data_IF_662968627658
#
_entry.id   IF_662968627658
#
_cell.length_a   1.000
_cell.length_b   1.000
_cell.length_c   1.000
_cell.angle_alpha   90.00
_cell.angle_beta   90.00
_cell.angle_gamma   90.00
#
_symmetry.space_group_name_H-M   'P 1'
#
loop_
_entity.id
_entity.type
_entity.pdbx_description
1 polymer ?
#
# COMPACT_ATOMS: atom_id res chain seq x y z
N UNK A 1 8.17 3.40 -4.20
CA UNK A 1 7.63 3.14 -5.10
C UNK A 1 7.60 1.55 -5.14
N UNK A 2 8.52 0.40 -4.97
CA UNK A 2 7.79 -0.60 -4.55
C UNK A 2 6.69 -0.72 -3.62
N UNK A 3 6.61 -0.12 -2.61
CA UNK A 3 5.99 -0.38 -1.71
C UNK A 3 4.20 0.22 -1.95
N UNK A 4 4.62 1.45 -2.80
CA UNK A 4 3.26 1.92 -3.88
C UNK A 4 2.59 1.28 -4.73
N UNK A 5 3.66 0.25 -4.95
CA UNK A 5 3.05 -0.90 -6.31
C UNK A 5 2.16 -2.13 -5.31
N UNK A 6 2.84 -2.21 -4.10
CA UNK A 6 1.79 -3.48 -3.24
C UNK A 6 0.39 -2.73 -2.85
N UNK A 7 0.29 -1.75 -2.62
CA UNK A 7 -0.83 -0.84 -2.09
C UNK A 7 -1.49 -1.16 -2.85
N UNK A 8 -1.13 -0.81 -4.24
CA UNK A 8 -2.34 -0.47 -5.36
C UNK A 8 -2.54 -2.04 -5.79
N UNK A 9 -1.56 -2.86 -5.89
CA UNK A 9 -2.04 -4.56 -5.89
C UNK A 9 -2.83 -4.91 -4.86
N UNK A 10 -2.47 -4.32 -3.16
CA UNK A 10 -4.04 -4.76 -2.45
C UNK A 10 -5.40 -4.01 -3.04
N UNK A 11 -5.36 -2.96 -3.22
CA UNK A 11 -6.56 -2.20 -4.09
C UNK A 11 -7.03 -2.66 -4.96
N UNK A 12 -6.44 -3.05 -5.92
CA UNK A 12 -6.78 -4.39 -7.06
C UNK A 12 -7.33 -5.61 -6.87
N UNK A 13 -7.21 -6.21 -5.79
CA UNK A 13 -7.69 -7.37 -4.77
C UNK A 13 -9.05 -6.91 -4.17
N UNK A 14 -8.86 -5.69 -3.17
CA UNK A 14 -10.07 -5.16 -2.68
C UNK A 14 -11.31 -4.83 -3.62
N UNK A 15 -10.59 -4.05 -4.78
CA UNK A 15 -11.65 -4.02 -5.65
C UNK A 15 -12.51 -5.00 -6.49
N UNK A 16 -11.47 -5.70 -7.05
CA UNK A 16 -12.17 -7.19 -8.09
C UNK A 16 -13.18 -7.99 -6.97
N UNK A 17 -12.64 -8.11 -5.44
CA UNK A 17 -14.02 -8.77 -4.34
C UNK A 17 -15.34 -8.25 -4.37
N UNK A 18 -15.07 -6.36 -4.13
CA UNK A 18 -16.07 -5.81 -4.25
C UNK A 18 -17.03 -6.18 -5.82
N UNK A 19 -16.63 -5.40 -7.11
CA UNK A 19 -17.45 -5.49 -7.93
C UNK A 19 -17.61 -6.65 -8.97
N UNK A 20 -16.62 -7.83 -8.44
CA UNK A 20 -16.71 -9.67 -9.49
C UNK A 20 -16.08 -9.32 -10.40
N UNK A 21 -16.55 -10.08 -11.68
CA UNK A 21 -15.61 -10.96 -12.74
C UNK A 21 -14.68 -11.24 -12.76
N UNK A 22 -14.48 -11.73 -14.35
CA UNK A 22 -13.54 -12.73 -14.97
C UNK A 22 -12.21 -11.99 -14.63
N UNK A 23 -11.97 -11.04 -14.91
CA UNK A 23 -10.66 -10.15 -15.15
C UNK A 23 -9.69 -10.19 -13.82
N UNK A 24 -9.96 -10.38 -12.95
CA UNK A 24 -9.43 -10.54 -11.53
C UNK A 24 -9.08 -12.19 -11.38
N UNK A 25 -9.58 -12.91 -11.70
CA UNK A 25 -9.56 -14.26 -11.29
C UNK A 25 -7.59 -14.97 -12.05
N UNK A 26 -7.39 -14.14 -13.19
CA UNK A 26 -5.98 -14.64 -13.55
C UNK A 26 -5.04 -13.82 -13.03
N UNK A 27 -4.96 -12.64 -12.52
CA UNK A 27 -4.43 -12.07 -11.42
C UNK A 27 -4.46 -12.05 -10.22
N UNK A 28 -5.29 -12.61 -9.83
CA UNK A 28 -5.62 -13.10 -8.09
C UNK A 28 -4.35 -13.29 -7.11
N UNK A 29 -3.64 -14.51 -7.95
CA UNK A 29 -2.84 -14.75 -7.25
C UNK A 29 -1.32 -13.85 -7.34
N UNK A 30 -1.50 -13.32 -8.32
CA UNK A 30 -0.13 -12.20 -8.23
C UNK A 30 -0.57 -11.35 -7.55
N UNK A 31 -1.93 -10.67 -7.13
CA UNK A 31 -1.92 -9.36 -6.40
C UNK A 31 -1.52 -9.84 -4.93
N UNK A 32 -1.98 -11.35 -4.82
CA UNK A 32 -1.50 -11.70 -3.01
C UNK A 32 -0.15 -12.24 -3.12
N UNK A 33 0.36 -12.38 -4.09
CA UNK A 33 1.64 -12.28 -3.92
C UNK A 33 3.02 -10.94 -3.21
N UNK A 34 2.00 -9.90 -3.72
CA UNK A 34 2.58 -8.97 -3.86
C UNK A 34 2.18 -8.45 -2.32
N UNK A 35 0.87 -8.38 -2.13
CA UNK A 35 0.41 -8.07 -0.72
C UNK A 35 1.28 -8.85 0.68
N UNK A 36 1.79 -10.20 0.20
CA UNK A 36 2.30 -11.09 1.30
C UNK A 36 3.54 -10.02 1.81
N UNK A 37 4.06 -9.13 0.68
CA UNK A 37 5.56 -8.46 0.75
C UNK A 37 5.32 -7.70 2.07
N UNK A 38 4.31 -6.91 2.46
CA UNK A 38 4.38 -6.06 3.19
C UNK A 38 5.17 -5.64 4.70
N UNK A 39 5.19 -7.58 5.15
CA UNK A 39 6.05 -7.50 6.59
C UNK A 39 7.61 -7.40 5.86
N UNK A 40 7.99 -8.02 5.12
CA UNK A 40 9.01 -7.14 4.25
C UNK A 40 9.48 -5.93 4.07
N UNK A 41 8.53 -5.25 3.36
CA UNK A 41 8.74 -3.89 3.26
C UNK A 41 8.79 -2.82 4.80
N UNK A 42 8.38 -3.51 5.56
CA UNK A 42 8.29 -2.71 6.96
C UNK A 42 9.99 -2.76 7.48
N UNK A 43 10.18 -3.64 6.98
CA UNK A 43 11.48 -3.94 7.51
C UNK A 43 12.55 -3.11 6.84
N UNK A 44 12.46 -3.03 5.55
CA UNK A 44 12.97 -2.32 4.68
C UNK A 44 13.03 -1.16 4.63
N UNK A 45 12.11 -0.52 5.50
CA UNK A 45 11.49 0.46 6.04
C UNK A 45 12.56 1.45 6.65
N UNK A 46 13.10 -0.08 8.04
CA UNK A 46 13.77 0.26 8.85
C UNK A 46 14.95 1.07 8.48
N UNK A 47 16.06 1.15 7.48
CA UNK A 47 17.05 2.14 7.57
C UNK A 47 16.29 3.65 7.37
N UNK A 48 15.18 4.11 6.99
CA UNK A 48 14.89 5.20 6.68
C UNK A 48 14.32 5.69 8.12
N UNK A 49 13.80 4.79 9.02
CA UNK A 49 13.49 5.62 10.36
C UNK A 49 15.34 5.59 10.73
N UNK A 50 15.93 5.18 10.76
CA UNK A 50 17.48 5.07 11.11
C UNK A 50 17.53 6.60 10.52
N UNK A 51 17.76 6.80 9.63
CA UNK A 51 18.38 7.81 8.64
C UNK A 51 17.22 9.56 8.47
N UNK A 52 16.24 9.56 9.12
CA UNK A 52 15.58 10.24 9.52
C UNK A 52 15.75 11.76 9.22
N UNK A 53 17.12 11.81 10.09
CA UNK A 53 17.64 13.48 10.40
C UNK A 53 18.51 13.43 8.93
N UNK A 54 19.01 12.64 8.36
CA UNK A 54 19.43 12.82 6.84
C UNK A 54 18.05 12.94 6.07
N UNK A 55 17.38 12.84 5.85
CA UNK A 55 16.43 12.76 4.71
C UNK A 55 15.51 14.02 5.42
N UNK A 56 15.08 14.42 6.56
CA UNK A 56 13.82 15.51 6.80
C UNK A 56 14.57 16.35 7.64
N UNK A 57 14.27 17.66 6.93
CA UNK A 57 14.93 19.11 7.76
C UNK A 57 14.41 19.28 8.81
N UNK A 58 12.69 19.09 9.00
CA UNK A 58 11.92 19.47 10.17
C UNK A 58 12.32 18.46 11.54
N UNK A 59 13.25 17.87 11.39
CA UNK A 59 14.07 17.30 12.56
C UNK A 59 15.08 17.90 13.51
N UNK A 60 15.57 18.84 12.34
CA UNK A 60 16.52 19.62 12.99
C UNK A 60 15.99 20.67 13.98
N UNK A 61 16.13 20.72 15.25
CA UNK A 61 15.67 22.19 15.98
C UNK A 61 15.76 23.41 15.71
N UNK A 62 17.11 23.14 15.24
CA UNK A 62 17.56 25.07 14.96
C UNK A 62 16.61 25.61 13.76
N UNK A 63 16.75 24.27 12.60
CA UNK A 63 15.87 24.90 11.79
C UNK A 63 14.85 25.22 11.77
N UNK A 64 13.94 24.39 12.93
CA UNK A 64 12.52 24.81 13.10
C UNK A 64 12.89 26.04 13.73
N UNK A 65 13.27 26.06 14.64
CA UNK A 65 13.39 27.48 15.68
C UNK A 65 13.22 28.76 14.60
N UNK A 66 14.06 28.69 13.61
CA UNK A 66 14.38 29.88 12.62
C UNK A 66 12.87 29.94 11.10
N UNK A 67 12.17 28.77 11.48
CA UNK A 67 11.24 29.20 10.01
C UNK A 67 9.87 28.67 10.94
N UNK A 68 8.92 29.55 10.58
CA UNK A 68 8.26 30.15 11.02
C UNK A 68 6.54 28.76 10.48
N UNK A 69 7.43 28.49 9.20
CA UNK A 69 6.22 27.59 8.64
C UNK A 69 6.36 26.15 9.14
N UNK A 70 7.81 25.39 9.43
CA UNK A 70 8.13 24.59 10.31
C UNK A 70 7.41 24.44 11.55
N UNK A 71 7.43 25.70 12.74
CA UNK A 71 6.61 25.65 13.85
C UNK A 71 5.45 25.33 13.72
N UNK A 72 4.70 25.84 12.49
CA UNK A 72 3.62 25.85 12.69
C UNK A 72 3.03 24.43 11.90
N UNK A 73 3.89 23.32 11.61
CA UNK A 73 3.82 22.32 11.06
C UNK A 73 4.68 21.25 12.19
N UNK A 74 4.58 21.76 13.29
CA UNK A 74 5.65 21.10 14.55
C UNK A 74 4.62 20.23 15.16
N UNK A 75 3.13 20.62 15.38
CA UNK A 75 1.88 19.31 15.95
C UNK A 75 1.85 18.19 14.86
N UNK A 76 2.00 18.06 13.78
CA UNK A 76 1.90 17.68 12.94
C UNK A 76 3.58 16.90 12.42
N UNK A 77 4.55 17.55 12.20
CA UNK A 77 5.68 16.89 11.55
C UNK A 77 6.83 17.04 12.95
N UNK A 78 6.75 16.17 13.83
CA UNK A 78 7.74 15.60 14.78
C UNK A 78 7.85 14.26 14.63
N UNK A 79 9.45 13.71 15.10
CA UNK A 79 9.50 12.74 15.48
C UNK A 79 9.05 11.74 15.57
N UNK A 80 8.35 11.92 17.07
CA UNK A 80 7.32 10.99 17.72
C UNK A 80 6.17 10.29 16.78
N UNK A 81 5.76 11.63 16.51
CA UNK A 81 4.23 10.88 15.98
C UNK A 81 4.71 10.66 14.72
N UNK A 82 5.80 11.25 13.70
CA UNK A 82 6.09 10.30 12.03
C UNK A 82 6.07 8.74 12.73
N UNK A 83 6.94 8.42 13.53
CA UNK A 83 6.83 6.76 14.07
C UNK A 83 5.83 6.37 14.31
N UNK A 84 4.95 6.92 15.01
CA UNK A 84 4.09 6.24 15.18
C UNK A 84 2.60 5.96 14.42
N UNK A 85 2.70 6.73 13.25
CA UNK A 85 2.08 6.94 12.22
C UNK A 85 2.75 6.27 11.31
N UNK A 86 3.47 5.83 11.05
CA UNK A 86 4.49 4.87 10.53
C UNK A 86 4.03 3.64 10.45
N UNK A 87 4.34 3.00 11.92
CA UNK A 87 4.00 1.76 12.16
C UNK A 87 2.31 1.39 12.24
N UNK A 88 1.32 2.46 12.85
CA UNK A 88 -0.25 2.72 12.42
C UNK A 88 -0.35 2.01 11.48
N UNK A 89 0.50 2.80 9.76
CA UNK A 89 0.55 2.18 8.15
C UNK A 89 0.73 1.05 8.07
N UNK A 90 1.42 0.89 8.51
CA UNK A 90 2.37 -0.76 8.48
C UNK A 90 1.26 -1.98 9.09
N UNK A 91 0.64 -1.70 10.46
CA UNK A 91 0.19 -2.44 10.93
C UNK A 91 -1.23 -2.84 10.33
N UNK A 92 -1.64 -1.55 9.86
CA UNK A 92 -3.13 -1.77 9.35
C UNK A 92 -2.74 -2.40 7.58
N UNK A 93 -2.02 -2.01 7.09
CA UNK A 93 -1.78 -2.74 5.70
C UNK A 93 -1.25 -4.51 5.47
N UNK A 94 -0.64 -4.70 6.96
CA UNK A 94 -0.35 -6.29 6.65
C UNK A 94 -1.63 -7.16 7.77
N UNK A 95 -2.38 -6.31 8.67
CA UNK A 95 -3.18 -7.10 8.86
C UNK A 95 -4.27 -6.59 7.82
N UNK A 96 -5.18 -6.07 6.54
CA UNK A 96 -5.62 -6.10 5.75
C UNK A 96 -5.32 -7.30 5.06
N UNK A 97 -3.97 -7.30 4.58
CA UNK A 97 -3.70 -8.41 3.45
C UNK A 97 -3.26 -9.60 3.92
N UNK A 98 -3.17 -10.13 5.66
CA UNK A 98 -2.92 -11.28 5.82
C UNK A 98 -4.20 -11.94 5.87
N UNK A 99 -5.54 -11.06 6.50
CA UNK A 99 -7.01 -11.20 6.77
C UNK A 99 -7.63 -11.56 5.75
N UNK A 100 -6.97 -10.64 4.20
CA UNK A 100 -7.76 -11.13 3.17
C UNK A 100 -7.03 -12.65 2.43
N UNK A 101 -5.81 -12.71 2.60
CA UNK A 101 -4.59 -13.71 1.96
C UNK A 101 -5.52 -14.80 2.36
N UNK A 102 -5.72 -14.95 4.20
CA UNK A 102 -6.27 -16.28 4.82
C UNK A 102 -7.38 -16.66 4.32
N UNK A 103 -8.36 -15.97 4.31
CA UNK A 103 -9.56 -16.27 3.58
C UNK A 103 -9.58 -16.62 2.20
N UNK A 104 -9.12 -15.93 1.20
CA UNK A 104 -9.13 -16.38 0.00
C UNK A 104 -8.19 -17.70 -0.18
N UNK A 105 -6.93 -18.21 1.12
CA UNK A 105 -6.77 -19.93 0.68
C UNK A 105 -7.71 -20.78 1.45
N UNK A 106 -8.47 -19.96 2.52
CA UNK A 106 -9.09 -20.96 2.99
C UNK A 106 -10.65 -21.35 1.77
N UNK A 107 -10.91 -20.61 1.21
CA UNK A 107 -12.33 -20.98 0.38
C UNK A 107 -11.52 -21.52 -0.75
N UNK A 108 -10.39 -21.54 -1.43
CA UNK A 108 -9.72 -22.70 -2.11
C UNK A 108 -9.75 -24.22 -1.96
N UNK A 109 -9.14 -24.21 -0.30
CA UNK A 109 -9.03 -25.49 0.45
C UNK A 109 -10.71 -25.80 0.54
N UNK A 110 -11.67 -25.22 1.16
CA UNK A 110 -12.84 -25.78 1.56
C UNK A 110 -13.72 -25.86 0.58
N UNK A 111 -14.32 -24.44 -0.68
CA UNK A 111 -14.66 -23.75 -1.14
C UNK A 111 -16.15 -23.59 -0.80
N UNK A 112 -15.91 -23.17 0.91
CA UNK A 112 -16.61 -22.49 1.36
C UNK A 112 -17.37 -20.94 0.65
N UNK A 113 -18.44 -20.70 -0.06
CA UNK A 113 -18.77 -19.54 -0.18
C UNK A 113 -19.35 -18.39 0.85
N UNK A 114 -19.46 -18.52 2.05
CA UNK A 114 -19.24 -17.69 3.21
C UNK A 114 -17.97 -16.94 3.42
N UNK A 115 -17.00 -17.20 3.00
CA UNK A 115 -15.99 -16.45 3.00
C UNK A 115 -15.88 -15.62 1.85
N UNK A 116 -16.48 -16.00 1.26
CA UNK A 116 -16.60 -14.35 -0.11
C UNK A 116 -17.05 -13.22 0.42
N UNK A 117 -17.84 -13.49 1.43
CA UNK A 117 -19.01 -12.22 1.61
C UNK A 117 -18.29 -12.04 2.73
N UNK A 118 -18.08 -12.72 3.73
CA UNK A 118 -16.95 -12.27 4.61
C UNK A 118 -15.93 -11.08 4.33
N UNK A 119 -14.89 -11.66 3.22
CA UNK A 119 -14.28 -10.97 2.10
C UNK A 119 -14.76 -9.54 1.73
N UNK A 120 -15.48 -9.85 0.98
CA UNK A 120 -16.34 -8.54 1.04
C UNK A 120 -16.98 -7.76 1.83
N UNK A 121 -17.29 -7.73 2.64
CA UNK A 121 -17.40 -7.24 4.20
C UNK A 121 -16.94 -6.31 4.48
N UNK A 122 -14.98 -6.54 4.53
CA UNK A 122 -14.22 -6.62 4.84
C UNK A 122 -13.12 -5.11 3.78
N UNK A 123 -13.55 -5.46 2.54
CA UNK A 123 -12.86 -4.70 1.59
C UNK A 123 -13.46 -3.23 1.15
N UNK A 124 -14.90 -3.36 1.79
CA UNK A 124 -15.08 -2.08 1.39
C UNK A 124 -15.12 -0.91 2.19
N UNK A 125 -15.20 -1.40 3.60
CA UNK A 125 -14.21 -0.26 4.37
C UNK A 125 -12.85 -0.73 3.92
N UNK A 126 -12.42 -1.16 4.06
CA UNK A 126 -10.76 -1.50 3.69
C UNK A 126 -10.29 -0.48 2.70
N UNK A 127 -10.91 -0.65 1.83
CA UNK A 127 -10.82 0.61 0.64
C UNK A 127 -10.76 2.34 0.92
N UNK A 128 -11.58 2.45 1.95
CA UNK A 128 -11.73 3.76 2.59
C UNK A 128 -10.46 3.64 3.75
N UNK A 129 -10.09 2.78 4.44
CA UNK A 129 -8.64 2.78 4.76
C UNK A 129 -7.37 3.16 4.16
N UNK A 130 -7.66 2.36 3.55
CA UNK A 130 -6.43 2.46 2.62
C UNK A 130 -6.33 3.66 1.71
N UNK A 131 -7.29 4.33 0.85
CA UNK A 131 -7.08 5.35 0.88
C UNK A 131 -6.58 6.58 1.77
N UNK A 132 -7.35 6.69 2.81
CA UNK A 132 -6.63 7.74 3.82
C UNK A 132 -4.97 7.16 4.25
N UNK A 133 -4.87 6.28 4.62
CA UNK A 133 -3.45 5.25 4.92
C UNK A 133 -3.00 5.76 3.78
N UNK A 134 -3.09 6.05 2.71
CA UNK A 134 -2.07 5.90 1.73
C UNK A 134 -1.73 7.57 1.27
N UNK A 135 -2.87 8.24 1.43
CA UNK A 135 -2.46 9.18 1.36
C UNK A 135 -1.83 10.48 2.38
N UNK A 136 -2.27 9.54 3.89
CA UNK A 136 -1.27 10.67 5.14
C UNK A 136 0.11 10.01 4.59
N UNK A 137 0.43 8.48 4.42
CA UNK A 137 2.08 8.02 3.74
C UNK A 137 2.42 8.66 2.92
N UNK A 138 2.05 8.99 2.00
CA UNK A 138 2.46 10.16 1.04
C UNK A 138 2.83 11.43 1.13
N UNK A 139 2.06 12.05 2.31
CA UNK A 139 2.04 13.18 3.20
C UNK A 139 3.49 12.78 4.06
N UNK A 140 3.32 11.85 4.92
CA UNK A 140 4.69 12.02 6.13
C UNK A 140 6.06 11.55 5.10
N UNK A 141 6.27 10.56 4.29
CA UNK A 141 7.25 10.15 3.99
C UNK A 141 7.48 10.70 2.32
N UNK A 142 6.84 11.53 1.35
CA UNK A 142 7.04 12.31 0.34
C UNK A 142 7.10 13.67 0.43
N UNK A 143 5.79 14.26 0.70
CA UNK A 143 5.69 15.72 0.71
C UNK A 143 6.31 16.56 2.02
N UNK A 144 6.40 15.34 2.58
CA UNK A 144 6.82 15.99 4.38
C UNK A 144 8.76 16.39 3.93
N UNK A 145 9.85 15.78 2.88
CA UNK A 145 10.59 16.10 2.76
C UNK A 145 10.94 17.86 2.32
N UNK A 146 9.77 18.08 1.82
CA UNK A 146 9.95 19.79 1.38
C UNK A 146 8.82 20.33 2.08
N UNK A 147 9.34 20.86 3.13
CA UNK A 147 7.91 21.01 4.17
C UNK A 147 7.27 22.72 3.73
N UNK A 148 7.83 23.47 2.94
CA UNK A 148 7.45 24.33 2.20
C UNK A 148 6.49 24.44 1.22
N UNK A 149 6.80 23.19 0.64
CA UNK A 149 5.21 22.89 -0.81
C UNK A 149 4.71 21.75 0.05
N UNK A 150 3.39 22.13 -0.42
CA UNK A 150 1.85 21.23 -0.52
C UNK A 150 1.43 21.36 -1.60
N UNK A 151 0.68 20.05 -1.53
CA UNK A 151 -0.30 19.12 -2.14
C UNK A 151 -1.89 18.85 -1.80
N UNK A 152 -2.84 19.10 -2.01
CA UNK A 152 -3.84 18.69 -1.07
C UNK A 152 -4.32 17.54 -1.62
N UNK A 153 -4.10 17.09 -3.45
CA UNK A 153 -4.19 16.32 -4.34
C UNK A 153 -3.24 15.44 -4.37
N UNK A 154 -2.02 15.84 -3.69
CA UNK A 154 -0.75 15.10 -3.42
C UNK A 154 -0.94 13.40 -3.59
N UNK A 155 -1.90 13.16 -2.12
CA UNK A 155 -1.99 11.49 -2.27
C UNK A 155 -3.12 10.63 -3.08
N UNK A 156 -4.01 11.50 -4.20
CA UNK A 156 -4.27 10.94 -4.97
C UNK A 156 -3.58 10.79 -6.36
N UNK A 157 -2.64 11.83 -6.55
CA UNK A 157 -1.69 11.68 -7.65
C UNK A 157 -0.47 10.44 -7.26
N UNK A 158 -0.62 10.19 -6.46
CA UNK A 158 0.40 8.89 -5.68
C UNK A 158 0.01 7.77 -5.83
N UNK A 159 -1.32 7.64 -5.50
CA UNK A 159 -2.19 6.55 -5.73
C UNK A 159 -2.54 6.07 -7.30
N UNK A 160 -2.32 7.14 -8.11
CA UNK A 160 -2.52 7.05 -9.44
C UNK A 160 -1.16 6.29 -10.31
N UNK A 161 0.07 7.52 -9.63
CA UNK A 161 1.07 7.28 -10.17
C UNK A 161 1.02 5.60 -9.84
N UNK A 162 1.17 5.19 -8.74
CA UNK A 162 1.83 4.04 -8.15
C UNK A 162 0.48 2.72 -9.03
N UNK A 163 -0.64 2.85 -9.25
CA UNK A 163 -1.22 2.53 -10.12
C UNK A 163 -0.72 2.13 -11.49
N UNK A 164 -0.42 2.48 -11.97
CA UNK A 164 0.33 2.90 -13.93
C UNK A 164 1.65 1.76 -13.63
N UNK A 165 2.48 2.31 -12.15
CA UNK A 165 3.53 1.19 -11.85
C UNK A 165 3.16 -0.38 -11.70
N UNK A 166 1.84 -0.72 -10.77
CA UNK A 166 1.31 -2.04 -10.19
C UNK A 166 0.79 -2.63 -11.87
N UNK A 167 0.25 -1.76 -12.07
CA UNK A 167 -0.28 -2.62 -13.93
C UNK A 167 0.71 -2.69 -15.00
N UNK A 168 1.88 -1.74 -14.57
CA UNK A 168 2.66 -2.36 -15.68
C UNK A 168 3.45 -4.11 -14.72
N UNK A 169 4.00 -3.72 -13.78
CA UNK A 169 3.96 -4.95 -12.99
C UNK A 169 3.57 -6.15 -12.82
N UNK A 170 2.03 -6.29 -13.06
CA UNK A 170 0.91 -7.20 -12.92
C UNK A 170 0.95 -7.78 -14.75
N UNK A 171 1.50 -6.75 -15.71
CA UNK A 171 1.88 -7.48 -17.52
C UNK A 171 3.20 -7.62 -17.57
N UNK A 172 3.82 -7.57 -16.94
CA UNK A 172 5.26 -7.99 -17.08
C UNK A 172 5.03 -9.37 -16.19
N UNK A 173 4.84 -9.31 -15.22
CA UNK A 173 4.54 -10.68 -14.55
C UNK A 173 3.85 -11.81 -15.11
N UNK A 174 2.71 -11.09 -15.72
CA UNK A 174 2.27 -12.45 -16.64
C UNK A 174 3.06 -12.68 -17.76
N UNK A 175 3.28 -11.58 -18.02
CA UNK A 175 4.24 -11.94 -19.40
C UNK A 175 5.00 -12.77 -19.27
N UNK A 176 6.09 -12.88 -18.07
CA UNK A 176 6.78 -13.60 -17.81
C UNK A 176 6.37 -15.24 -17.43
N UNK A 177 5.30 -15.37 -16.91
CA UNK A 177 4.62 -16.83 -16.02
C UNK A 177 4.37 -17.14 -17.18
N UNK A 178 3.91 -16.76 -18.01
CA UNK A 178 2.84 -17.04 -19.05
C UNK A 178 3.04 -18.86 -19.86
N UNK A 179 4.67 -19.11 -19.58
CA UNK A 179 4.90 -20.55 -19.69
C UNK A 179 4.88 -21.59 -18.82
N UNK A 180 4.18 -20.91 -17.63
CA UNK A 180 4.61 -21.56 -16.64
C UNK A 180 3.13 -21.83 -15.98
N UNK A 181 2.78 -23.11 -15.47
CA UNK A 181 1.72 -23.45 -14.45
C UNK A 181 1.05 -23.14 -13.68
N UNK A 182 -0.15 -21.71 -13.13
CA UNK A 182 -1.45 -22.54 -13.95
C UNK A 182 -0.89 -21.59 -14.73
N UNK A 183 -0.16 -20.35 -15.10
CA UNK A 183 -0.55 -19.58 -15.71
C UNK A 183 -0.76 -19.48 -17.90
N UNK A 184 -0.12 -20.97 -17.94
CA UNK A 184 0.13 -21.73 -19.09
C UNK A 184 -1.53 -22.08 -19.55
N UNK A 185 -2.13 -22.45 -19.28
CA UNK A 185 -3.48 -23.40 -18.86
C UNK A 185 -4.85 -22.26 -18.50
N UNK A 186 -4.08 -20.73 -18.29
CA UNK A 186 -5.46 -19.75 -18.67
C UNK A 186 -4.88 -18.81 -19.82
N UNK A 187 -3.71 -18.73 -20.40
CA UNK A 187 -3.58 -18.12 -21.43
C UNK A 187 -4.49 -19.24 -22.95
N UNK A 188 -4.54 -20.03 -22.82
CA UNK A 188 -4.90 -20.89 -24.13
C UNK A 188 -6.69 -20.80 -23.72
N UNK A 189 -7.29 -20.26 -22.94
CA UNK A 189 -8.49 -20.29 -22.74
C UNK A 189 -9.28 -19.05 -23.14
#
# INVERSE_FOLDING_TARGET
>A
IVTGITLVCMFFFMLHQLVGGRWGFVIQRLLEAAMSTFPVLAILFIPIVLGIDDLYHWTHEEVVANDPILQHKAPYLNVSFFYIRTVIYFLIWIGISTLLIKWSNAMDESGDMSLLNKTRDVCGPGMIVFALTTTFASFDWIMSTDPHWFSTLYGIIMIIDAGGAALSFIIIMMAYLRHHAPMATLADS
#
